data_IF_015943191224
#
_entry.id   IF_015943191224
#
_cell.length_a   1.000
_cell.length_b   1.000
_cell.length_c   1.000
_cell.angle_alpha   90.00
_cell.angle_beta   90.00
_cell.angle_gamma   90.00
#
_symmetry.space_group_name_H-M   'P 1'
#
loop_
_entity.id
_entity.type
_entity.pdbx_description
1 polymer ?
#
# COMPACT_ATOMS: atom_id res chain seq x y z
N UNK A 1 14.39 -18.49 -9.85
CA UNK A 1 12.80 -18.66 -9.77
C UNK A 1 12.18 -17.35 -9.35
N UNK A 2 10.67 -16.96 -10.22
CA UNK A 2 9.95 -16.17 -9.54
C UNK A 2 8.69 -16.74 -8.43
N UNK A 3 8.32 -15.99 -8.08
CA UNK A 3 7.25 -16.32 -6.94
C UNK A 3 6.73 -15.67 -6.67
N UNK A 4 5.14 -15.78 -7.00
CA UNK A 4 4.23 -14.78 -6.68
C UNK A 4 3.22 -15.04 -6.25
N UNK A 5 2.87 -14.13 -5.10
CA UNK A 5 1.82 -14.61 -4.19
C UNK A 5 0.57 -13.74 -4.46
N UNK A 6 -0.67 -13.56 -4.52
CA UNK A 6 -1.47 -12.14 -4.04
C UNK A 6 -2.36 -12.27 -3.25
N UNK A 7 -2.97 -11.37 -2.33
CA UNK A 7 -3.64 -11.98 -1.44
C UNK A 7 -5.44 -11.24 -2.42
N UNK A 8 -6.14 -12.32 -2.18
CA UNK A 8 -7.33 -12.91 -2.77
C UNK A 8 -8.75 -11.81 -2.17
N UNK A 9 -8.18 -11.28 -0.97
CA UNK A 9 -9.12 -10.34 -0.20
C UNK A 9 -8.71 -9.16 -0.86
N UNK A 10 -9.98 -8.17 -0.95
CA UNK A 10 -10.35 -7.07 -0.93
C UNK A 10 -9.84 -6.10 0.82
N UNK A 11 -8.93 -5.97 0.83
CA UNK A 11 -8.37 -5.27 2.48
C UNK A 11 -8.47 -4.11 2.09
N UNK A 12 -8.72 -3.69 3.73
CA UNK A 12 -8.83 -1.95 4.09
C UNK A 12 -7.48 -1.56 4.46
N UNK A 13 -7.16 -0.53 4.48
CA UNK A 13 -5.51 0.16 5.35
C UNK A 13 -6.10 1.77 5.28
N UNK A 14 -5.36 2.16 6.82
CA UNK A 14 -5.02 3.31 7.19
C UNK A 14 -3.86 3.58 6.22
N UNK A 15 -3.59 4.45 5.75
CA UNK A 15 -2.20 4.96 5.19
C UNK A 15 -1.54 6.80 6.27
N UNK A 16 -0.54 6.38 6.67
CA UNK A 16 0.17 6.76 7.68
C UNK A 16 1.49 7.36 6.93
N UNK A 17 1.57 9.00 7.38
CA UNK A 17 3.04 9.47 6.89
C UNK A 17 3.46 9.95 7.65
N UNK A 18 4.40 9.83 8.13
CA UNK A 18 5.38 10.57 9.37
C UNK A 18 4.88 9.75 10.68
N UNK A 19 4.18 8.86 10.56
CA UNK A 19 3.48 8.28 11.83
C UNK A 19 1.66 8.67 12.18
N UNK A 20 1.23 9.54 11.30
CA UNK A 20 0.35 9.98 11.42
C UNK A 20 -1.00 9.72 10.66
N UNK A 21 -2.15 9.12 10.51
CA UNK A 21 -3.25 9.04 9.42
C UNK A 21 -3.60 10.11 8.48
N UNK A 22 -3.62 10.04 6.94
CA UNK A 22 -3.62 10.60 6.52
C UNK A 22 -5.15 10.45 5.51
N UNK A 23 -5.14 9.18 5.62
CA UNK A 23 -6.30 8.80 4.94
C UNK A 23 -6.35 7.25 4.76
N UNK A 24 -7.19 6.77 4.45
CA UNK A 24 -8.04 5.67 3.94
C UNK A 24 -8.16 4.49 2.72
N UNK A 25 -7.48 3.51 2.37
CA UNK A 25 -7.59 2.78 1.17
C UNK A 25 -8.19 1.64 1.45
N UNK A 26 -8.97 1.44 0.48
CA UNK A 26 -9.65 0.49 0.58
C UNK A 26 -9.72 -0.63 -0.88
N UNK A 27 -10.39 -1.88 -0.85
CA UNK A 27 -9.94 -2.75 -2.22
C UNK A 27 -8.38 -2.65 -2.45
N UNK A 28 -7.86 -3.20 -1.92
CA UNK A 28 -6.14 -3.43 -1.64
C UNK A 28 -5.77 -4.85 -1.58
N UNK A 29 -5.26 -5.03 -3.50
CA UNK A 29 -4.39 -6.24 -3.35
C UNK A 29 -3.09 -6.33 -3.62
N UNK A 30 -2.77 -6.65 -2.33
CA UNK A 30 -0.91 -6.73 -2.63
C UNK A 30 -0.19 -8.39 -3.25
N UNK A 31 0.55 -7.82 -3.77
CA UNK A 31 1.53 -9.18 -4.88
C UNK A 31 3.13 -8.98 -3.94
N UNK A 32 3.29 -10.05 -3.49
CA UNK A 32 4.42 -10.05 -3.19
C UNK A 32 5.43 -10.90 -4.30
N UNK A 33 6.37 -10.71 -4.51
CA UNK A 33 7.56 -11.03 -5.95
C UNK A 33 8.68 -11.68 -4.74
N UNK A 34 9.22 -12.51 -5.45
CA UNK A 34 10.42 -12.97 -4.89
C UNK A 34 11.55 -13.07 -6.41
N UNK A 35 12.43 -12.49 -6.78
CA UNK A 35 13.68 -12.03 -8.07
C UNK A 35 14.48 -11.68 -7.43
N UNK A 36 16.11 -12.27 -7.99
CA UNK A 36 16.98 -12.49 -7.68
C UNK A 36 17.37 -12.54 -6.36
N UNK A 37 16.61 -13.09 -5.35
CA UNK A 37 17.41 -13.61 -4.19
C UNK A 37 16.69 -12.35 -3.29
N UNK A 38 15.40 -11.53 -3.65
CA UNK A 38 14.93 -10.44 -2.65
C UNK A 38 13.31 -10.20 -3.21
N UNK A 39 12.80 -9.76 -1.71
CA UNK A 39 11.21 -9.53 -1.61
C UNK A 39 11.08 -8.69 -2.61
N UNK A 40 10.01 -8.52 -3.30
CA UNK A 40 9.51 -6.95 -4.04
C UNK A 40 7.98 -6.97 -3.60
N UNK A 41 7.29 -5.61 -2.84
CA UNK A 41 6.05 -5.86 -2.53
C UNK A 41 5.38 -4.31 -3.38
N UNK A 42 4.50 -4.94 -4.16
CA UNK A 42 3.24 -3.55 -5.12
C UNK A 42 2.09 -4.64 -4.95
N UNK A 43 1.25 -3.26 -5.02
CA UNK A 43 -0.27 -3.58 -4.75
C UNK A 43 -0.85 -2.33 -5.81
N UNK A 44 -2.36 -3.03 -5.98
CA UNK A 44 -3.29 -1.89 -6.07
C UNK A 44 -4.08 -1.45 -5.24
N UNK A 45 -5.23 -0.27 -5.38
CA UNK A 45 -6.28 0.20 -4.32
C UNK A 45 -7.49 0.66 -5.00
N UNK A 46 -8.55 0.33 -4.81
CA UNK A 46 -9.75 0.97 -5.89
C UNK A 46 -10.10 1.92 -5.22
N UNK A 47 -9.77 2.50 -4.09
CA UNK A 47 -10.10 3.91 -3.59
C UNK A 47 -9.32 4.29 -2.57
N UNK A 48 -8.95 5.77 -2.86
CA UNK A 48 -8.08 6.16 -1.79
C UNK A 48 -9.03 7.24 -1.06
N UNK A 49 -9.25 7.47 -0.15
CA UNK A 49 -10.37 8.60 0.77
C UNK A 49 -8.97 9.49 1.75
N UNK A 50 -7.89 10.29 1.49
CA UNK A 50 -7.50 10.94 1.98
C UNK A 50 -8.52 12.32 3.21
N UNK A 51 -7.66 12.65 4.20
CA UNK A 51 -8.34 13.62 4.65
C UNK A 51 -7.97 15.25 4.48
N UNK A 52 -7.10 15.11 3.73
CA UNK A 52 -6.92 16.41 3.29
C UNK A 52 -6.78 16.32 1.40
N UNK A 53 -6.97 17.15 0.50
CA UNK A 53 -6.72 17.04 -0.73
C UNK A 53 -5.23 17.07 -0.97
N UNK A 54 -4.76 17.45 -0.12
CA UNK A 54 -2.83 17.53 -0.61
C UNK A 54 -2.35 16.10 -0.65
N UNK A 55 -2.97 15.66 -0.21
CA UNK A 55 -2.69 13.96 -0.11
C UNK A 55 -3.25 13.10 -1.01
N UNK A 56 -3.86 13.30 -2.16
CA UNK A 56 -4.56 13.26 -3.13
C UNK A 56 -3.77 13.29 -4.72
N UNK A 57 -2.49 12.87 -4.56
CA UNK A 57 -1.31 12.88 -5.69
C UNK A 57 -0.53 11.79 -5.44
N UNK A 58 -0.07 11.62 -6.36
CA UNK A 58 1.24 10.67 -6.77
C UNK A 58 2.62 11.19 -6.45
N UNK A 59 3.40 9.93 -6.17
CA UNK A 59 4.95 10.52 -5.72
C UNK A 59 4.90 10.31 -4.08
N UNK A 60 4.30 10.58 -3.36
CA UNK A 60 3.82 10.55 -2.04
C UNK A 60 4.92 9.07 -1.50
N UNK A 61 5.51 9.20 -0.53
CA UNK A 61 5.86 7.65 0.41
C UNK A 61 5.08 7.50 1.68
N UNK A 62 4.37 6.78 1.45
CA UNK A 62 3.90 6.73 2.76
C UNK A 62 3.79 5.24 3.40
N UNK A 63 3.38 4.79 4.75
CA UNK A 63 3.38 4.22 5.48
C UNK A 63 1.57 3.30 5.08
N UNK A 64 1.60 1.81 4.77
CA UNK A 64 0.06 1.35 4.81
C UNK A 64 -0.19 0.26 5.35
N UNK A 65 -0.98 0.29 6.90
CA UNK A 65 -1.29 -0.52 7.32
C UNK A 65 -2.29 -1.56 7.31
N UNK A 66 -2.57 -2.54 6.86
CA UNK A 66 -3.27 -3.49 6.87
C UNK A 66 -3.97 -4.24 8.46
N UNK A 67 -4.76 -3.25 8.94
CA UNK A 67 -5.58 -4.26 10.46
C UNK A 67 -5.08 -5.51 10.23
N UNK A 68 -6.49 -6.04 9.09
CA UNK A 68 -6.76 -6.97 9.54
C UNK A 68 -5.46 -8.39 9.63
N UNK A 69 -4.52 -8.21 8.30
CA UNK A 69 -3.45 -8.62 8.78
C UNK A 69 -2.17 -8.73 9.95
N UNK A 70 -2.76 -7.09 10.55
CA UNK A 70 -1.36 -6.91 11.39
C UNK A 70 -0.06 -6.57 10.93
N UNK A 71 -0.15 -6.31 9.36
CA UNK A 71 1.09 -5.97 8.62
C UNK A 71 0.99 -4.39 8.62
N UNK A 72 2.16 -3.52 8.08
CA UNK A 72 2.45 -2.36 7.92
C UNK A 72 3.69 -2.48 6.64
N UNK A 73 2.88 -1.98 5.71
CA UNK A 73 3.87 -2.13 3.96
C UNK A 73 4.55 -0.64 4.51
N UNK A 74 6.17 -0.75 4.37
CA UNK A 74 6.88 0.42 5.06
C UNK A 74 7.32 1.09 3.79
N UNK A 75 7.18 2.72 3.97
CA UNK A 75 8.06 3.30 2.64
C UNK A 75 7.01 3.07 1.25
N UNK A 76 6.05 2.82 1.42
CA UNK A 76 5.24 2.65 0.15
C UNK A 76 5.11 3.58 -0.61
N UNK A 77 6.11 3.84 -1.76
CA UNK A 77 5.67 4.98 -2.91
C UNK A 77 4.24 4.78 -3.48
N UNK A 78 3.68 5.86 -3.46
CA UNK A 78 2.18 5.74 -4.62
C UNK A 78 2.45 6.11 -5.77
N UNK A 79 2.83 4.91 -6.66
CA UNK A 79 3.12 5.42 -7.63
C UNK A 79 2.42 5.91 -9.00
N UNK A 80 1.17 5.98 -8.61
CA UNK A 80 -0.19 6.30 -9.65
C UNK A 80 -1.02 6.28 -8.90
N UNK A 81 -1.86 7.09 -9.10
CA UNK A 81 -3.25 7.85 -8.52
C UNK A 81 -3.92 8.24 -9.52
N UNK A 82 -5.56 7.98 -9.60
CA UNK A 82 -6.42 8.59 -10.17
C UNK A 82 -6.94 9.83 -9.72
N UNK A 83 -7.91 10.66 -10.30
CA UNK A 83 -8.77 11.56 -9.64
C UNK A 83 -9.80 11.28 -8.98
N UNK A 84 -10.37 9.36 -9.58
CA UNK A 84 -11.52 8.79 -8.87
C UNK A 84 -10.38 7.95 -7.77
N UNK A 85 -9.33 8.25 -7.66
CA UNK A 85 -9.04 7.60 -6.16
C UNK A 85 -8.56 5.94 -5.81
N UNK A 86 -8.07 5.16 -7.29
CA UNK A 86 -7.81 4.35 -7.51
C UNK A 86 -6.57 4.45 -8.10
N UNK A 87 -5.37 3.28 -7.55
CA UNK A 87 -3.90 3.64 -7.50
C UNK A 87 -3.29 2.22 -7.71
N UNK A 88 -1.90 2.53 -7.78
CA UNK A 88 -1.00 1.77 -7.56
C UNK A 88 0.09 1.94 -6.59
N UNK A 89 0.85 0.89 -5.92
CA UNK A 89 2.07 1.01 -5.27
C UNK A 89 2.79 -0.07 -4.91
N UNK A 90 4.05 0.68 -4.30
CA UNK A 90 5.62 -0.20 -4.52
C UNK A 90 5.76 0.06 -3.06
N UNK A 91 5.64 -1.24 -1.94
CA UNK A 91 6.17 -0.72 -0.56
C UNK A 91 7.98 -1.25 -0.25
N UNK A 92 8.58 -0.74 -0.15
CA UNK A 92 10.34 -1.18 0.28
C UNK A 92 10.23 -2.92 1.13
N UNK A 93 9.21 -3.24 2.34
CA UNK A 93 9.30 -3.56 3.00
C UNK A 93 8.20 -4.08 3.79
N UNK A 94 7.94 -5.47 4.20
CA UNK A 94 6.76 -5.59 5.23
C UNK A 94 7.38 -5.74 6.58
N UNK A 95 6.46 -4.91 7.78
CA UNK A 95 6.96 -5.38 8.80
C UNK A 95 5.42 -6.06 9.67
N UNK A 96 5.70 -6.55 10.96
CA UNK A 96 4.48 -7.35 11.96
C UNK A 96 4.57 -6.17 12.01
N UNK A 97 2.79 -5.37 12.48
CA UNK A 97 2.98 -4.92 13.68
C UNK A 97 2.55 -5.27 14.72
N UNK A 98 3.43 -4.83 16.05
CA UNK A 98 3.16 -6.42 17.35
C UNK A 98 2.68 -5.14 18.34
#
# INVERSE_FOLDING_TARGET
MIRIERTCACLKASVLLNGEEIGVMEGIYLTQWFLKNRYHFTGTFIRFTPLDEEFNRSGIKVDIYLPDQNIILKEALIDWLSDTGRGTFRARRIESSI
#
